data_IF_593212087326
#
_entry.id   IF_593212087326
#
_cell.length_a   1.000
_cell.length_b   1.000
_cell.length_c   1.000
_cell.angle_alpha   90.00
_cell.angle_beta   90.00
_cell.angle_gamma   90.00
#
_symmetry.space_group_name_H-M   'P 1'
#
loop_
_entity.id
_entity.type
_entity.pdbx_description
1 polymer ?
#
# COMPACT_ATOMS: atom_id res chain seq x y z
N UNK A 1 6.16 -22.68 -3.88
CA UNK A 1 6.44 -21.30 -3.71
C UNK A 1 7.91 -20.77 -4.18
N UNK A 2 8.66 -22.18 -3.45
CA UNK A 2 9.94 -21.77 -3.88
C UNK A 2 10.75 -22.29 -5.14
N UNK A 3 10.34 -23.33 -5.74
CA UNK A 3 10.70 -22.78 -7.30
C UNK A 3 10.50 -21.78 -8.01
N UNK A 4 9.28 -21.14 -8.06
CA UNK A 4 9.12 -19.95 -8.10
C UNK A 4 10.00 -18.80 -8.13
N UNK A 5 10.36 -18.79 -7.47
CA UNK A 5 11.27 -17.18 -6.44
C UNK A 5 12.69 -18.00 -7.57
N UNK A 6 13.24 -19.38 -7.42
CA UNK A 6 14.27 -19.71 -7.61
C UNK A 6 14.65 -19.74 -9.83
N UNK A 7 13.24 -20.01 -10.05
CA UNK A 7 13.13 -19.67 -11.63
C UNK A 7 13.36 -18.07 -11.62
N UNK A 8 12.86 -16.97 -10.77
CA UNK A 8 12.55 -15.60 -10.98
C UNK A 8 14.41 -15.04 -10.68
N UNK A 9 14.84 -15.91 -9.96
CA UNK A 9 15.95 -15.35 -9.51
C UNK A 9 17.24 -16.19 -11.20
N UNK A 10 16.83 -16.74 -11.87
CA UNK A 10 18.08 -17.60 -12.24
C UNK A 10 17.87 -17.02 -13.97
N UNK A 11 16.64 -16.45 -13.99
CA UNK A 11 15.85 -15.85 -15.29
C UNK A 11 16.44 -14.21 -15.14
N UNK A 12 16.21 -13.43 -13.66
CA UNK A 12 17.48 -12.35 -13.34
C UNK A 12 18.54 -12.14 -13.48
N UNK A 13 19.10 -13.06 -13.48
CA UNK A 13 20.58 -13.52 -13.23
C UNK A 13 21.24 -13.89 -14.99
N UNK A 14 20.14 -14.21 -15.44
CA UNK A 14 20.70 -14.40 -16.90
C UNK A 14 20.25 -13.47 -17.70
N UNK A 15 19.06 -12.51 -17.58
CA UNK A 15 18.82 -11.27 -18.29
C UNK A 15 19.99 -10.02 -17.93
N UNK A 16 20.34 -10.42 -16.69
CA UNK A 16 21.61 -9.37 -16.27
C UNK A 16 23.14 -10.12 -16.90
N UNK A 17 23.21 -11.09 -17.04
CA UNK A 17 24.33 -11.67 -18.06
C UNK A 17 24.04 -11.24 -19.49
N UNK A 18 23.28 -11.36 -19.85
CA UNK A 18 22.86 -11.33 -21.39
C UNK A 18 22.39 -9.77 -21.99
N UNK A 19 22.27 -8.31 -20.91
CA UNK A 19 21.86 -7.54 -21.15
C UNK A 19 23.19 -6.41 -21.29
N UNK A 20 22.62 -5.22 -21.51
CA UNK A 20 23.68 -3.57 -21.95
C UNK A 20 23.89 -3.55 -20.34
N UNK A 21 22.88 -4.20 -19.10
CA UNK A 21 23.28 -4.15 -17.48
C UNK A 21 24.86 -4.53 -17.08
N UNK A 22 25.71 -5.59 -18.33
CA UNK A 22 27.16 -5.90 -17.88
C UNK A 22 28.14 -4.49 -18.42
N UNK A 23 27.75 -3.91 -19.38
CA UNK A 23 28.58 -2.81 -19.74
C UNK A 23 28.39 -1.45 -18.61
N UNK A 24 27.15 -1.49 -18.31
CA UNK A 24 26.58 -0.39 -17.21
C UNK A 24 27.21 -0.78 -15.93
N UNK A 25 27.55 -1.57 -15.41
CA UNK A 25 28.32 -2.10 -14.70
C UNK A 25 29.72 -2.15 -14.72
N UNK A 26 30.24 -2.38 -15.32
CA UNK A 26 31.85 -2.04 -15.75
C UNK A 26 32.05 -0.68 -16.12
N UNK A 27 30.90 -0.03 -16.46
CA UNK A 27 31.09 1.36 -16.79
C UNK A 27 30.84 2.35 -14.95
N UNK A 28 30.15 1.62 -14.44
CA UNK A 28 30.09 2.49 -13.17
C UNK A 28 31.52 2.19 -12.32
N UNK A 29 32.06 1.03 -12.69
CA UNK A 29 33.40 0.73 -11.73
C UNK A 29 34.96 1.79 -11.87
N UNK A 30 34.56 1.95 -13.19
CA UNK A 30 35.48 3.11 -13.51
C UNK A 30 35.27 4.82 -13.72
N UNK A 31 33.75 4.96 -12.55
CA UNK A 31 33.38 6.36 -12.05
C UNK A 31 34.09 6.99 -11.24
N UNK A 32 34.87 8.08 -11.24
CA UNK A 32 35.75 8.22 -10.46
C UNK A 32 35.19 8.35 -9.02
N UNK A 33 35.75 8.07 -7.20
CA UNK A 33 35.41 8.30 -6.02
C UNK A 33 34.48 9.38 -5.56
N UNK A 34 34.85 10.59 -6.13
CA UNK A 34 34.19 11.65 -5.87
C UNK A 34 32.84 11.48 -6.36
N UNK A 35 32.26 11.27 -7.41
CA UNK A 35 31.18 11.10 -8.49
C UNK A 35 30.42 9.94 -8.20
N UNK A 36 30.62 9.34 -7.03
CA UNK A 36 30.06 8.05 -6.45
C UNK A 36 28.59 8.27 -5.28
N UNK A 37 27.57 8.28 -5.50
CA UNK A 37 26.60 8.25 -4.80
C UNK A 37 26.96 7.67 -3.94
N UNK A 38 27.22 8.22 -2.38
CA UNK A 38 27.25 7.18 -0.79
C UNK A 38 26.21 7.17 -0.57
N UNK A 39 25.99 5.79 -0.45
CA UNK A 39 24.78 4.58 0.03
C UNK A 39 24.45 4.83 1.70
N UNK A 40 25.91 5.42 2.41
CA UNK A 40 25.40 5.68 4.13
C UNK A 40 24.84 6.93 4.29
N UNK A 41 25.20 7.69 3.35
CA UNK A 41 25.42 9.42 3.71
C UNK A 41 23.70 9.78 2.67
N UNK A 42 23.53 9.10 1.75
CA UNK A 42 22.42 9.72 0.52
C UNK A 42 21.12 8.89 0.21
N UNK A 43 21.61 7.60 0.50
CA UNK A 43 20.24 6.44 0.18
C UNK A 43 20.00 5.99 1.80
N UNK A 44 20.96 5.15 2.50
CA UNK A 44 20.39 4.75 3.70
C UNK A 44 19.49 5.59 4.84
N UNK A 45 19.79 6.84 4.90
CA UNK A 45 18.97 7.93 5.76
C UNK A 45 17.60 7.56 5.47
N UNK A 46 17.14 7.55 4.11
CA UNK A 46 15.65 7.71 3.59
C UNK A 46 14.98 6.35 3.33
N UNK A 47 16.26 5.24 3.21
CA UNK A 47 15.54 3.71 2.96
C UNK A 47 15.19 3.19 3.84
N UNK A 48 15.82 3.47 5.15
CA UNK A 48 15.28 3.07 6.51
C UNK A 48 13.79 3.38 6.83
N UNK A 49 13.65 4.13 6.74
CA UNK A 49 11.98 5.31 6.99
C UNK A 49 11.01 4.40 6.40
N UNK A 50 11.15 4.47 5.09
CA UNK A 50 10.65 3.78 4.21
C UNK A 50 10.60 1.78 4.61
N UNK A 51 11.72 1.77 4.59
CA UNK A 51 11.15 -0.16 5.09
C UNK A 51 10.91 0.13 6.33
N UNK A 52 11.09 0.86 7.23
CA UNK A 52 10.14 0.72 8.79
C UNK A 52 8.46 1.01 8.28
N UNK A 53 8.53 2.00 7.41
CA UNK A 53 6.92 2.26 7.14
C UNK A 53 6.21 0.93 6.73
N UNK A 54 7.13 0.32 5.90
CA UNK A 54 6.47 -1.05 4.99
C UNK A 54 6.11 -2.21 6.14
N UNK A 55 7.18 -2.39 6.72
CA UNK A 55 7.39 -3.05 7.81
C UNK A 55 5.70 -3.14 9.11
N UNK A 56 5.61 -1.90 9.06
CA UNK A 56 4.40 -1.59 9.69
C UNK A 56 3.21 -1.72 9.41
N UNK A 57 3.14 -1.48 8.15
CA UNK A 57 1.90 -2.32 7.27
C UNK A 57 1.63 -3.27 7.24
N UNK A 58 2.77 -4.36 6.87
CA UNK A 58 2.77 -5.72 6.96
C UNK A 58 2.42 -6.35 8.36
N UNK A 59 2.95 -6.02 9.31
CA UNK A 59 2.44 -6.22 10.56
C UNK A 59 0.78 -6.26 10.94
N UNK A 60 0.72 -4.94 10.33
CA UNK A 60 -1.31 -4.64 10.63
C UNK A 60 -2.23 -6.12 9.71
N UNK A 61 -1.35 -6.33 8.62
CA UNK A 61 -2.60 -7.61 7.92
C UNK A 61 -1.95 -9.11 8.29
N UNK A 62 -0.68 -9.29 8.75
CA UNK A 62 -0.02 -10.13 9.26
C UNK A 62 -0.97 -10.73 11.06
N UNK A 63 -1.41 -9.74 11.08
CA UNK A 63 -1.98 -9.81 12.53
C UNK A 63 -3.42 -10.49 12.36
N UNK A 64 -4.25 -10.47 11.74
CA UNK A 64 -5.82 -10.49 11.43
C UNK A 64 -5.75 -12.05 11.51
N UNK A 65 -4.73 -13.02 10.34
CA UNK A 65 -5.64 -14.27 10.41
C UNK A 65 -4.99 -15.09 11.74
N UNK A 66 -3.88 -14.82 12.36
CA UNK A 66 -3.29 -15.62 13.84
C UNK A 66 -4.71 -15.33 14.99
N UNK A 67 -4.98 -13.98 14.86
CA UNK A 67 -6.17 -13.45 16.02
C UNK A 67 -6.98 -14.32 16.02
N UNK A 68 -7.38 -13.95 15.02
CA UNK A 68 -8.69 -15.01 14.56
C UNK A 68 -9.05 -16.53 14.41
N UNK A 69 -7.51 -16.64 14.44
CA UNK A 69 -7.94 -18.12 14.35
C UNK A 69 -7.24 -18.70 16.00
N UNK A 70 -7.08 -18.08 16.59
CA UNK A 70 -6.89 -18.16 18.47
C UNK A 70 -8.67 -17.90 18.65
N UNK A 71 -8.91 -16.97 18.14
CA UNK A 71 -10.32 -16.18 18.93
C UNK A 71 -11.85 -17.27 18.56
N UNK A 72 -11.31 -16.97 17.05
CA UNK A 72 -13.06 -17.40 16.57
C UNK A 72 -12.66 -18.98 15.40
N UNK A 73 -11.78 -19.41 15.39
CA UNK A 73 -11.37 -20.79 14.80
C UNK A 73 -11.01 -20.56 13.70
N UNK A 74 -10.49 -21.56 12.82
CA UNK A 74 -9.50 -21.52 11.57
C UNK A 74 -10.79 -21.25 10.42
N UNK A 75 -12.42 -21.65 10.45
CA UNK A 75 -13.03 -21.28 9.75
C UNK A 75 -13.22 -19.46 9.41
N UNK A 76 -13.51 -18.93 10.56
CA UNK A 76 -13.57 -17.57 10.11
C UNK A 76 -11.85 -16.93 9.86
N UNK A 77 -10.76 -17.30 10.63
CA UNK A 77 -9.26 -16.97 9.73
C UNK A 77 -9.07 -17.20 8.20
N UNK A 78 -10.07 -18.49 8.42
CA UNK A 78 -9.45 -18.81 6.73
C UNK A 78 -10.51 -17.96 5.86
N UNK A 79 -12.17 -17.90 6.01
CA UNK A 79 -12.66 -16.95 5.53
C UNK A 79 -12.15 -15.13 5.34
N UNK A 80 -11.73 -14.27 6.44
CA UNK A 80 -10.60 -13.62 6.72
C UNK A 80 -9.48 -13.72 5.53
N UNK A 81 -8.77 -14.70 5.48
CA UNK A 81 -7.74 -14.53 4.50
C UNK A 81 -8.26 -14.75 3.53
N UNK A 82 -9.32 -15.08 2.74
CA UNK A 82 -9.48 -15.64 1.46
C UNK A 82 -10.29 -13.56 1.44
N UNK A 83 -11.22 -13.36 2.03
CA UNK A 83 -11.51 -11.92 1.68
C UNK A 83 -10.43 -11.19 1.64
N UNK A 84 -9.07 -11.02 2.38
CA UNK A 84 -8.17 -10.70 2.20
C UNK A 84 -6.95 -10.31 1.05
N UNK A 85 -7.04 -11.63 0.44
CA UNK A 85 -6.76 -11.85 -0.85
C UNK A 85 -7.26 -11.17 -2.05
N UNK A 86 -8.63 -11.26 -2.20
CA UNK A 86 -9.62 -10.58 -3.05
C UNK A 86 -9.72 -9.13 -2.85
N UNK A 87 -9.65 -8.46 -1.68
CA UNK A 87 -9.53 -7.50 -1.69
C UNK A 87 -8.27 -6.26 -2.03
N UNK A 88 -7.04 -7.10 -0.97
CA UNK A 88 -5.83 -6.83 -2.12
C UNK A 88 -5.25 -6.91 -3.55
N UNK A 89 -5.56 -7.59 -4.06
CA UNK A 89 -5.82 -7.89 -5.86
C UNK A 89 -6.19 -6.78 -6.01
N UNK A 90 -7.82 -6.38 -5.63
CA UNK A 90 -8.51 -4.51 -6.29
C UNK A 90 -7.45 -4.03 -5.93
N UNK A 91 -6.95 -3.56 -4.60
CA UNK A 91 -6.09 -2.49 -4.43
C UNK A 91 -4.76 -2.85 -5.10
N UNK A 92 -4.42 -3.59 -5.25
CA UNK A 92 -2.75 -4.12 -6.44
C UNK A 92 -3.15 -3.38 -7.34
N UNK A 93 -4.13 -3.88 -8.20
CA UNK A 93 -4.76 -3.01 -9.96
C UNK A 93 -4.61 -1.99 -9.63
N UNK A 94 -5.68 -1.41 -8.56
CA UNK A 94 -5.90 -0.02 -8.60
C UNK A 94 -4.31 1.06 -8.40
N UNK A 95 -3.96 0.48 -7.53
CA UNK A 95 -2.54 1.15 -7.16
C UNK A 95 -1.40 1.04 -8.47
N UNK A 96 -1.57 0.18 -9.89
CA UNK A 96 -1.33 0.33 -10.82
C UNK A 96 -1.03 1.82 -11.24
N UNK A 97 -2.17 2.38 -11.41
CA UNK A 97 -2.45 3.40 -11.83
C UNK A 97 -1.72 5.19 -11.71
N UNK A 98 -1.39 5.00 -10.17
CA UNK A 98 -0.42 5.42 -9.41
C UNK A 98 1.02 5.01 -9.63
N UNK A 99 1.21 3.79 -9.55
CA UNK A 99 2.45 3.07 -9.79
C UNK A 99 3.60 3.46 -11.40
N UNK A 100 2.21 3.45 -12.34
CA UNK A 100 2.97 3.98 -13.54
C UNK A 100 3.25 5.45 -13.84
N UNK A 101 2.81 6.15 -13.13
CA UNK A 101 3.17 7.60 -12.84
C UNK A 101 4.18 8.22 -12.24
N UNK A 102 4.64 7.51 -11.33
CA UNK A 102 6.07 7.49 -10.50
C UNK A 102 6.89 8.51 -11.18
N UNK A 103 7.40 7.96 -12.48
CA UNK A 103 8.87 8.44 -13.09
C UNK A 103 8.72 9.72 -13.63
N UNK A 104 7.13 9.90 -14.23
CA UNK A 104 6.97 11.17 -14.39
C UNK A 104 6.54 12.08 -13.69
N UNK A 105 6.22 12.29 -12.77
CA UNK A 105 6.12 12.72 -10.97
C UNK A 105 7.36 13.62 -10.92
N UNK A 106 8.25 12.29 -10.70
CA UNK A 106 9.45 12.66 -10.42
C UNK A 106 10.80 13.57 -11.43
N UNK A 107 10.40 13.37 -12.58
CA UNK A 107 10.55 14.40 -13.68
C UNK A 107 9.93 15.69 -13.78
N UNK A 108 8.83 15.69 -13.00
CA UNK A 108 8.11 16.90 -12.90
C UNK A 108 8.69 17.88 -11.83
N UNK A 109 9.15 17.22 -10.98
CA UNK A 109 9.23 17.87 -9.83
C UNK A 109 10.99 18.33 -10.21
N UNK A 110 11.40 17.51 -10.83
CA UNK A 110 13.60 17.65 -11.06
C UNK A 110 13.23 19.01 -12.02
N UNK A 111 12.22 19.08 -13.26
CA UNK A 111 11.86 20.26 -13.79
C UNK A 111 11.12 21.76 -13.04
N UNK A 112 10.99 21.43 -11.69
CA UNK A 112 10.47 22.53 -11.31
C UNK A 112 9.02 22.25 -11.63
N UNK A 113 8.13 22.13 -12.12
CA UNK A 113 6.99 22.19 -12.91
C UNK A 113 5.82 21.82 -12.49
N UNK A 114 5.28 22.62 -11.19
CA UNK A 114 4.40 22.49 -9.64
C UNK A 114 3.10 22.10 -10.40
N UNK A 115 2.87 22.69 -11.22
CA UNK A 115 1.38 22.82 -11.68
C UNK A 115 0.85 21.75 -12.89
N UNK A 116 2.08 21.32 -13.69
CA UNK A 116 1.55 20.03 -14.27
C UNK A 116 1.40 18.93 -12.95
N UNK A 117 2.52 19.05 -12.52
CA UNK A 117 2.50 18.45 -10.96
C UNK A 117 1.11 17.46 -10.48
N UNK A 118 0.86 18.64 -9.94
CA UNK A 118 -0.61 18.82 -9.72
C UNK A 118 -1.55 18.31 -10.38
N UNK A 119 -1.87 18.56 -11.51
CA UNK A 119 -3.03 18.13 -12.27
C UNK A 119 -2.55 17.12 -12.70
N UNK A 120 -1.79 16.63 -12.94
CA UNK A 120 -1.60 14.96 -13.29
C UNK A 120 -1.51 13.90 -12.22
N UNK A 121 -1.26 14.84 -10.92
CA UNK A 121 -1.65 14.11 -9.73
C UNK A 121 -2.74 13.73 -9.41
N UNK A 122 -3.54 15.21 -9.34
CA UNK A 122 -5.15 14.95 -9.08
C UNK A 122 -6.15 14.16 -10.03
N UNK A 123 -5.67 14.73 -11.28
CA UNK A 123 -6.37 13.56 -12.16
C UNK A 123 -6.18 11.31 -11.76
N UNK A 124 -4.76 11.43 -11.62
CA UNK A 124 -4.58 10.19 -11.29
C UNK A 124 -5.12 9.97 -10.02
N UNK A 125 -5.44 10.49 -8.89
CA UNK A 125 -5.89 9.95 -7.77
C UNK A 125 -7.32 9.69 -7.60
N UNK A 126 -8.21 10.77 -8.91
CA UNK A 126 -9.22 10.71 -8.91
C UNK A 126 -9.65 9.42 -9.73
N UNK A 127 -9.00 8.97 -10.61
CA UNK A 127 -8.98 7.46 -11.66
C UNK A 127 -8.96 6.47 -10.66
N UNK A 128 -7.67 6.64 -9.66
CA UNK A 128 -7.27 5.26 -8.45
C UNK A 128 -8.84 5.43 -7.92
N UNK A 129 -9.03 6.39 -7.25
CA UNK A 129 -10.23 6.27 -6.45
C UNK A 129 -11.36 5.60 -7.15
N UNK A 130 -11.95 6.09 -8.22
CA UNK A 130 -13.43 5.86 -9.10
C UNK A 130 -13.05 3.96 -9.43
N UNK A 131 -11.67 3.44 -10.21
CA UNK A 131 -11.45 2.14 -10.64
C UNK A 131 -11.58 1.37 -8.92
N UNK A 132 -10.84 1.92 -8.13
CA UNK A 132 -10.90 1.30 -6.90
C UNK A 132 -12.29 0.96 -6.34
N UNK A 133 -13.76 1.93 -6.30
CA UNK A 133 -14.58 1.84 -5.97
C UNK A 133 -15.43 0.91 -6.70
N UNK A 134 -15.41 1.25 -8.10
CA UNK A 134 -16.66 0.42 -8.52
C UNK A 134 -15.59 -1.01 -9.02
N UNK A 135 -14.70 -1.57 -8.64
CA UNK A 135 -14.12 -2.78 -7.91
C UNK A 135 -14.33 -3.33 -6.98
N UNK A 136 -14.14 -2.91 -6.11
CA UNK A 136 -14.71 -3.07 -4.65
C UNK A 136 -16.24 -3.44 -4.64
N UNK A 137 -16.92 -1.92 -4.86
CA UNK A 137 -18.18 -2.62 -4.45
C UNK A 137 -18.95 -3.84 -5.42
N UNK A 138 -18.18 -3.96 -7.14
CA UNK A 138 -18.57 -5.22 -7.81
C UNK A 138 -18.34 -6.16 -6.96
N UNK A 139 -17.16 -6.72 -6.20
CA UNK A 139 -16.72 -7.70 -5.75
C UNK A 139 -17.91 -7.68 -4.53
N UNK A 140 -18.34 -6.72 -3.44
CA UNK A 140 -19.64 -6.63 -2.79
C UNK A 140 -20.73 -7.63 -3.69
N UNK A 141 -20.94 -6.93 -4.51
CA UNK A 141 -22.32 -6.99 -5.26
C UNK A 141 -22.09 -8.57 -5.21
N UNK A 142 -21.35 -8.74 -5.78
CA UNK A 142 -20.96 -10.22 -6.23
C UNK A 142 -21.25 -11.78 -5.21
N UNK A 143 -20.51 -11.12 -3.92
CA UNK A 143 -20.51 -12.05 -2.95
C UNK A 143 -22.20 -11.91 -2.23
N UNK A 144 -22.79 -10.64 -2.51
CA UNK A 144 -23.98 -10.47 -1.92
C UNK A 144 -25.12 -11.33 -2.72
N UNK A 145 -25.12 -11.58 -3.95
CA UNK A 145 -25.90 -12.15 -5.10
C UNK A 145 -25.30 -14.05 -4.98
N UNK A 146 -24.50 -14.23 -4.67
CA UNK A 146 -23.83 -15.59 -4.26
C UNK A 146 -24.49 -16.04 -3.17
N UNK A 147 -24.24 -15.32 -1.93
CA UNK A 147 -25.40 -15.48 -0.59
C UNK A 147 -26.39 -15.77 -1.20
N UNK A 148 -27.23 -15.04 -2.03
CA UNK A 148 -28.51 -14.84 -1.94
C UNK A 148 -29.04 -16.39 -2.73
N UNK A 149 -28.22 -16.67 -3.21
CA UNK A 149 -28.61 -18.00 -3.98
C UNK A 149 -27.75 -19.46 -3.48
N UNK A 150 -27.48 -19.03 -2.53
CA UNK A 150 -26.99 -20.14 -1.12
C UNK A 150 -25.71 -20.56 -1.86
N UNK A 151 -25.22 -19.80 -2.57
CA UNK A 151 -23.76 -21.27 -3.42
C UNK A 151 -22.89 -21.10 -2.39
N UNK A 152 -21.94 -22.53 -2.01
CA UNK A 152 -21.34 -22.92 -1.26
C UNK A 152 -20.05 -21.86 -0.98
N UNK A 153 -19.58 -21.00 -2.78
CA UNK A 153 -18.59 -20.48 -2.50
C UNK A 153 -18.76 -19.31 -1.65
N UNK A 154 -19.44 -18.65 -1.56
CA UNK A 154 -19.94 -17.01 -0.90
C UNK A 154 -19.57 -17.60 0.64
N UNK A 155 -19.89 -18.64 1.43
CA UNK A 155 -19.11 -18.99 2.75
C UNK A 155 -18.07 -19.19 2.87
N UNK A 156 -17.16 -18.86 2.00
CA UNK A 156 -15.65 -18.93 1.98
C UNK A 156 -15.48 -17.23 2.25
N UNK A 157 -16.33 -16.12 2.52
CA UNK A 157 -15.94 -15.04 2.52
C UNK A 157 -16.40 -14.64 3.65
N UNK A 158 -16.15 -13.90 4.44
CA UNK A 158 -16.50 -13.25 5.70
C UNK A 158 -18.06 -12.64 5.58
N UNK A 159 -18.73 -12.22 6.67
CA UNK A 159 -20.23 -12.10 6.36
C UNK A 159 -20.33 -10.29 5.59
N UNK A 160 -21.27 -9.88 5.20
CA UNK A 160 -21.13 -8.60 3.77
C UNK A 160 -21.14 -7.35 4.57
N UNK A 161 -21.16 -7.49 5.96
CA UNK A 161 -21.00 -6.02 6.73
C UNK A 161 -19.68 -6.25 7.13
N UNK A 162 -18.90 -6.97 7.77
CA UNK A 162 -17.25 -7.03 7.77
C UNK A 162 -16.67 -6.62 6.85
N UNK A 163 -16.67 -7.34 5.39
CA UNK A 163 -16.37 -7.28 3.87
C UNK A 163 -16.92 -5.52 3.47
N UNK A 164 -17.60 -5.15 3.87
CA UNK A 164 -18.08 -3.58 3.50
C UNK A 164 -17.26 -2.25 4.69
N UNK A 165 -16.85 -3.14 5.98
CA UNK A 165 -15.99 -2.66 6.60
C UNK A 165 -14.51 -2.20 6.13
N UNK A 166 -14.00 -3.87 5.53
CA UNK A 166 -12.76 -3.90 5.01
C UNK A 166 -12.42 -3.01 3.72
N UNK A 167 -13.19 -3.16 2.93
CA UNK A 167 -13.64 -1.99 1.59
C UNK A 167 -13.29 -0.71 2.17
N UNK A 168 -14.11 -0.27 2.74
CA UNK A 168 -14.06 1.37 3.58
C UNK A 168 -12.95 1.22 3.61
N UNK A 169 -11.97 0.25 4.38
CA UNK A 169 -10.78 0.56 4.57
C UNK A 169 -9.91 0.36 3.74
N UNK A 170 -9.94 -0.28 2.93
CA UNK A 170 -8.65 -0.23 1.97
C UNK A 170 -9.04 1.16 0.41
N UNK A 171 -10.16 1.36 0.69
CA UNK A 171 -10.28 2.56 0.08
C UNK A 171 -9.83 3.50 0.50
N UNK A 172 -10.04 3.91 1.90
CA UNK A 172 -9.08 5.12 2.77
C UNK A 172 -7.45 4.73 2.74
N UNK A 173 -7.10 3.62 2.84
CA UNK A 173 -5.74 3.06 2.70
C UNK A 173 -4.96 3.60 1.23
N UNK A 174 -5.73 3.34 0.18
CA UNK A 174 -5.09 3.91 -1.38
C UNK A 174 -5.29 5.12 -1.28
N UNK A 175 -5.65 6.31 -0.91
CA UNK A 175 -5.89 7.18 -0.80
C UNK A 175 -4.45 7.79 -0.11
N UNK A 176 -4.39 6.87 0.76
CA UNK A 176 -3.42 7.21 2.10
C UNK A 176 -1.71 7.19 1.49
N UNK A 177 -1.88 5.92 0.38
CA UNK A 177 -0.80 5.39 -0.33
C UNK A 177 -0.25 6.37 -1.41
N UNK A 178 -1.25 6.79 -2.05
CA UNK A 178 -1.76 7.59 -3.06
C UNK A 178 -0.53 8.92 -2.59
N UNK A 179 -0.93 9.72 -2.03
CA UNK A 179 -0.22 11.01 -1.09
C UNK A 179 1.17 10.49 -0.62
N UNK A 180 1.37 9.61 -0.17
CA UNK A 180 2.72 8.52 0.46
C UNK A 180 3.54 8.58 -0.59
N UNK A 181 3.00 8.21 -1.85
CA UNK A 181 3.97 8.06 -3.59
C UNK A 181 4.26 9.39 -3.25
N UNK A 182 3.20 10.65 -3.37
CA UNK A 182 3.60 11.97 -4.39
C UNK A 182 4.74 12.60 -3.18
N UNK A 183 4.36 12.33 -1.82
CA UNK A 183 5.61 12.94 -1.00
C UNK A 183 7.00 12.06 -1.29
N UNK A 184 7.19 10.59 -1.49
CA UNK A 184 8.28 9.62 -1.57
C UNK A 184 8.83 10.54 -3.14
N UNK A 185 7.64 10.79 -3.96
CA UNK A 185 8.75 10.93 -5.33
C UNK A 185 9.65 12.56 -4.87
N UNK A 186 9.50 13.68 -3.96
CA UNK A 186 10.34 14.22 -2.98
C UNK A 186 11.48 13.99 -2.36
N UNK A 187 11.90 12.76 -2.78
CA UNK A 187 12.68 12.12 -1.52
C UNK A 187 12.49 12.28 0.39
N UNK A 188 11.25 12.61 0.42
CA UNK A 188 10.79 12.28 2.00
C UNK A 188 9.99 11.21 2.11
N UNK A 189 9.67 10.78 3.58
CA UNK A 189 9.09 10.44 4.29
C UNK A 189 8.24 10.53 5.58
N UNK A 190 7.66 11.38 5.14
CA UNK A 190 7.34 12.54 6.45
C UNK A 190 5.97 11.66 7.44
N UNK A 191 5.56 10.27 6.74
CA UNK A 191 4.28 9.69 7.12
C UNK A 191 5.14 8.52 7.88
N UNK A 192 6.16 8.69 8.30
CA UNK A 192 6.66 7.33 9.07
C UNK A 192 6.50 7.00 10.59
N UNK A 193 6.18 8.49 11.08
CA UNK A 193 5.08 8.62 12.30
C UNK A 193 3.58 7.69 12.23
N UNK A 194 3.06 8.42 11.17
CA UNK A 194 1.79 7.70 11.29
C UNK A 194 1.66 6.65 10.80
N UNK A 195 2.51 6.14 10.28
CA UNK A 195 2.61 4.31 10.12
C UNK A 195 2.54 3.56 11.45
N UNK A 196 4.07 4.27 12.07
CA UNK A 196 4.21 3.51 13.36
C UNK A 196 3.03 3.46 13.93
N UNK A 197 2.79 4.64 14.13
CA UNK A 197 1.15 4.89 15.32
C UNK A 197 -0.05 4.32 14.74
N UNK A 198 0.02 3.69 13.25
CA UNK A 198 -1.13 3.00 13.10
C UNK A 198 -0.65 1.64 13.34
N UNK A 199 0.18 1.24 13.22
CA UNK A 199 0.61 -0.21 13.38
C UNK A 199 0.41 -0.64 14.60
N UNK A 200 0.80 0.17 16.04
CA UNK A 200 0.25 -0.12 17.16
C UNK A 200 -1.03 0.05 17.29
N UNK A 201 -1.93 1.18 16.64
CA UNK A 201 -3.45 0.97 16.96
C UNK A 201 -4.20 -0.18 16.33
N UNK A 202 -3.66 -0.21 15.08
CA UNK A 202 -4.41 -1.09 14.53
C UNK A 202 -3.85 -2.71 15.32
N UNK A 203 -2.95 -3.01 15.52
CA UNK A 203 -2.48 -4.38 16.24
C UNK A 203 -3.25 -4.09 17.23
N UNK A 204 -3.49 -3.24 18.77
CA UNK A 204 -4.22 -3.10 19.37
C UNK A 204 -5.31 -3.71 19.37
N UNK A 205 -6.33 -2.65 18.61
CA UNK A 205 -7.59 -2.77 18.22
C UNK A 205 -7.67 -4.68 17.61
N UNK A 206 -7.06 -4.74 16.71
CA UNK A 206 -6.95 -6.06 16.56
C UNK A 206 -6.76 -7.59 17.53
N UNK A 207 -6.16 -7.06 18.07
CA UNK A 207 -6.41 -7.95 19.22
C UNK A 207 -7.38 -7.90 20.49
N UNK A 208 -7.82 -6.96 20.96
CA UNK A 208 -8.76 -6.61 21.45
C UNK A 208 -10.54 -6.38 20.99
N UNK A 209 -10.51 -6.05 19.74
CA UNK A 209 -12.00 -6.32 19.35
C UNK A 209 -12.12 -7.55 18.63
N UNK A 210 -10.59 -8.42 18.20
CA UNK A 210 -10.91 -9.64 17.69
C UNK A 210 -11.48 -10.55 18.77
N UNK A 211 -10.36 -10.13 20.08
CA UNK A 211 -10.93 -11.08 21.29
C UNK A 211 -12.70 -11.18 21.58
N UNK A 212 -13.02 -10.08 21.36
CA UNK A 212 -14.92 -10.16 21.81
C UNK A 212 -15.71 -10.00 20.94
N UNK A 213 -15.33 -9.42 19.89
CA UNK A 213 -16.46 -9.07 18.59
C UNK A 213 -16.26 -9.78 17.52
N UNK A 214 -15.04 -11.11 17.87
CA UNK A 214 -14.91 -12.02 16.14
C UNK A 214 -14.18 -10.52 15.40
N UNK A 215 -14.78 -11.71 13.64
CA UNK A 215 -14.77 -10.75 12.42
C UNK A 215 -14.77 -9.17 12.46
N UNK A 216 -16.05 -9.19 12.56
CA UNK A 216 -17.15 -8.02 12.85
C UNK A 216 -16.28 -7.01 13.29
N UNK A 217 -15.75 -7.03 14.77
CA UNK A 217 -15.25 -5.99 15.58
C UNK A 217 -14.01 -5.48 15.22
N UNK A 218 -12.65 -6.20 14.55
CA UNK A 218 -11.65 -6.61 14.20
C UNK A 218 -11.71 -5.64 12.37
N UNK A 219 -12.64 -6.07 11.88
CA UNK A 219 -12.93 -4.93 10.22
C UNK A 219 -13.49 -3.57 10.70
N UNK A 220 -14.24 -3.51 11.35
CA UNK A 220 -15.17 -2.21 11.72
C UNK A 220 -14.13 -1.45 12.56
N UNK A 221 -13.14 -1.95 13.66
CA UNK A 221 -11.75 -1.13 14.70
C UNK A 221 -11.47 -1.14 13.15
N UNK A 222 -10.58 -1.50 12.42
CA UNK A 222 -9.59 -1.31 11.53
C UNK A 222 -10.21 -0.22 10.44
N UNK A 223 -11.39 -0.12 10.25
CA UNK A 223 -12.05 0.30 9.19
C UNK A 223 -11.84 2.06 9.66
N UNK A 224 -12.17 2.14 11.12
CA UNK A 224 -12.62 3.37 11.63
C UNK A 224 -10.61 4.21 11.75
N UNK A 225 -10.27 3.64 11.87
CA UNK A 225 -8.67 3.69 12.89
C UNK A 225 -8.42 4.09 10.96
N UNK A 226 -7.71 3.33 10.22
CA UNK A 226 -7.64 3.78 8.64
C UNK A 226 -8.23 4.58 8.12
N UNK A 227 -9.70 5.33 8.42
CA UNK A 227 -10.47 6.49 7.93
C UNK A 227 -9.45 7.53 8.46
N UNK A 228 -9.58 8.12 9.92
CA UNK A 228 -8.64 8.25 10.96
C UNK A 228 -6.96 8.68 10.68
N UNK A 229 -6.46 7.35 10.09
CA UNK A 229 -4.94 7.72 9.68
C UNK A 229 -4.85 8.26 8.60
N UNK A 230 -6.25 8.02 7.40
CA UNK A 230 -6.21 8.63 6.32
C UNK A 230 -5.98 10.13 6.01
N UNK A 231 -7.05 10.83 7.09
CA UNK A 231 -7.57 12.11 7.26
C UNK A 231 -6.02 12.95 7.77
N UNK A 232 -5.30 12.40 8.60
CA UNK A 232 -3.99 12.47 9.18
C UNK A 232 -2.90 12.61 8.10
N UNK A 233 -3.14 11.46 7.10
CA UNK A 233 -2.31 12.02 6.21
C UNK A 233 -2.59 12.67 5.06
N UNK A 234 -3.85 13.12 5.23
CA UNK A 234 -3.78 14.24 4.24
C UNK A 234 -3.53 15.75 4.48
N UNK A 235 -3.33 15.67 5.81
CA UNK A 235 -3.47 16.75 6.68
C UNK A 235 -1.23 16.85 6.34
N UNK A 236 -0.76 16.13 6.60
CA UNK A 236 0.58 15.96 6.23
C UNK A 236 0.69 16.39 4.88
N UNK A 237 0.29 15.82 3.91
CA UNK A 237 0.69 15.72 2.49
C UNK A 237 -0.14 17.54 1.96
N UNK A 238 -0.64 17.93 2.38
CA UNK A 238 -1.41 19.48 2.12
C UNK A 238 -0.26 20.17 3.34
N UNK A 239 0.10 19.93 4.61
CA UNK A 239 1.08 20.77 4.95
C UNK A 239 2.83 21.10 3.86
N UNK A 240 2.92 19.91 3.62
CA UNK A 240 4.65 19.70 2.84
C UNK A 240 4.23 20.45 1.59
N UNK A 241 3.11 20.13 0.72
CA UNK A 241 2.89 20.73 -0.41
C UNK A 241 2.94 21.76 -0.55
N UNK A 242 2.60 22.36 0.23
CA UNK A 242 2.02 24.43 0.34
C UNK A 242 3.52 24.97 0.68
N UNK A 243 4.32 24.11 1.76
CA UNK A 243 5.81 24.49 2.18
C UNK A 243 6.99 24.05 0.51
N UNK A 244 6.71 23.32 -0.35
CA UNK A 244 7.54 23.19 -1.36
C UNK A 244 7.12 24.39 -2.60
N UNK A 245 5.72 24.30 -2.35
CA UNK A 245 5.60 25.56 -3.65
C UNK A 245 5.50 26.93 -3.24
N UNK A 246 6.03 27.04 -2.17
CA UNK A 246 6.29 28.39 -1.80
C UNK A 246 7.54 28.82 -1.24
N UNK A 247 8.39 27.84 -1.67
CA UNK A 247 10.16 27.89 -1.47
C UNK A 247 10.50 28.73 -2.81
N UNK A 248 9.68 28.31 -4.34
CA UNK A 248 9.77 28.56 -5.27
C UNK A 248 8.79 29.59 -6.09
N UNK A 249 8.23 30.27 -5.46
CA UNK A 249 7.85 31.83 -5.49
C UNK A 249 8.58 32.89 -5.25
#
# INVERSE_FOLDING_TARGET
>A
VGIGYWCSFVVGVAMIRCSKLWRILREINNIEISDRVSYKTEIFPYQWKIALSWASGYFVFQLFNPVLFATSGAVVAGQMGMTLAAVNGIASFSSSWISTKVPTFSGLIALRDYVKLDRLFNITMKQLGVICSIMLLFFWIVIATLRYWDVPLAFRFLDLLSIAFLEIAILANQYGNGWATYLRCHKQEPLLVNSIVGAVTCGLSTLFLGKYFGALGMTCGYAILRVVLTCWNYQVYKQKKSKWHTLNN
#
